data_IF_693395321215
#
_entry.id   IF_693395321215
#
_cell.length_a   1.000
_cell.length_b   1.000
_cell.length_c   1.000
_cell.angle_alpha   90.00
_cell.angle_beta   90.00
_cell.angle_gamma   90.00
#
_symmetry.space_group_name_H-M   'P 1'
#
loop_
_entity.id
_entity.type
_entity.pdbx_description
1 polymer ?
#
# COMPACT_ATOMS: atom_id res chain seq x y z
N UNK A 1 -24.00 -20.27 5.41
CA UNK A 1 -22.61 -20.47 4.50
C UNK A 1 -22.80 -18.88 4.21
N UNK A 2 -21.82 -18.03 5.14
CA UNK A 2 -21.26 -17.07 5.03
C UNK A 2 -20.46 -16.56 4.12
N UNK A 3 -21.19 -14.94 3.46
CA UNK A 3 -20.51 -14.23 2.29
C UNK A 3 -18.75 -13.96 2.69
N UNK A 4 -17.46 -14.80 1.75
CA UNK A 4 -16.98 -14.13 1.72
C UNK A 4 -16.35 -12.99 2.39
N UNK A 5 -15.44 -12.31 3.13
CA UNK A 5 -14.96 -10.89 3.35
C UNK A 5 -13.73 -10.57 2.25
N UNK A 6 -14.06 -10.14 1.58
CA UNK A 6 -13.38 -10.02 0.78
C UNK A 6 -12.57 -8.36 0.64
N UNK A 7 -11.46 -7.84 0.59
CA UNK A 7 -11.00 -7.17 1.19
C UNK A 7 -9.91 -6.29 -0.31
N UNK A 8 -10.13 -5.48 -1.09
CA UNK A 8 -9.42 -5.28 -2.68
C UNK A 8 -8.33 -4.38 -1.93
N UNK A 9 -7.06 -4.48 -2.22
CA UNK A 9 -6.00 -4.47 -1.73
C UNK A 9 -4.89 -3.93 -3.01
N UNK A 10 -4.79 -2.74 -3.20
CA UNK A 10 -3.18 -2.17 -4.19
C UNK A 10 -1.58 -2.88 -3.66
N UNK A 11 -0.91 -3.31 -3.81
CA UNK A 11 0.11 -3.64 -2.78
C UNK A 11 1.09 -3.12 -3.88
N UNK A 12 1.64 -1.47 -3.04
CA UNK A 12 2.91 -1.31 -4.19
C UNK A 12 3.87 -1.71 -4.91
N UNK A 13 4.36 -1.61 -5.90
CA UNK A 13 5.49 -2.37 -6.46
C UNK A 13 6.63 -1.91 -5.65
N UNK A 14 6.78 -1.35 -4.90
CA UNK A 14 8.39 -0.75 -3.94
C UNK A 14 8.04 -1.73 -3.17
N UNK A 15 7.21 -1.50 -2.31
CA UNK A 15 7.05 -2.39 -0.93
C UNK A 15 7.28 -4.12 -1.15
N UNK A 16 6.84 -4.74 -2.82
CA UNK A 16 7.11 -5.76 -3.02
C UNK A 16 8.68 -5.55 -4.02
N UNK A 17 8.99 -5.36 -4.59
CA UNK A 17 10.31 -4.99 -5.05
C UNK A 17 11.99 -4.68 -4.00
N UNK A 18 11.22 -3.96 -2.69
CA UNK A 18 12.52 -4.33 -1.71
C UNK A 18 11.93 -5.39 -0.69
N UNK A 19 11.03 -5.95 -0.76
CA UNK A 19 10.68 -7.39 0.22
C UNK A 19 10.17 -6.82 1.02
N UNK A 20 9.62 -5.84 1.36
CA UNK A 20 8.68 -5.98 2.71
C UNK A 20 7.36 -6.60 2.53
N UNK A 21 7.18 -6.66 1.05
CA UNK A 21 5.64 -7.50 1.31
C UNK A 21 6.13 -8.54 0.07
N UNK A 22 5.84 -10.17 0.17
CA UNK A 22 6.47 -11.01 -0.39
C UNK A 22 5.50 -11.04 -1.72
N UNK A 23 5.80 -11.41 -2.91
CA UNK A 23 5.23 -11.46 -3.97
C UNK A 23 3.91 -12.45 -4.07
N UNK A 24 2.73 -11.67 -3.96
CA UNK A 24 1.25 -12.05 -3.43
C UNK A 24 1.18 -12.92 -4.37
N UNK A 25 0.54 -14.26 -3.91
CA UNK A 25 0.33 -15.34 -4.98
C UNK A 25 -1.19 -16.06 -4.94
N UNK A 26 -2.01 -16.12 -5.52
CA UNK A 26 -3.07 -16.93 -5.18
C UNK A 26 -3.27 -18.47 -4.35
N UNK A 27 -3.83 -18.50 -3.33
CA UNK A 27 -3.92 -19.48 -2.61
C UNK A 27 -3.28 -19.33 -1.46
N UNK A 28 -2.79 -18.32 -1.41
CA UNK A 28 -1.32 -17.84 -0.20
C UNK A 28 -1.83 -16.96 0.63
N UNK A 29 -1.55 -17.21 1.79
CA UNK A 29 -1.69 -16.04 3.07
C UNK A 29 -0.96 -14.68 3.02
N UNK A 30 -1.08 -13.44 2.63
CA UNK A 30 -0.82 -12.37 3.16
C UNK A 30 -0.68 -11.53 4.08
N UNK A 31 0.04 -10.92 4.99
CA UNK A 31 0.22 -9.87 5.87
C UNK A 31 0.91 -9.24 6.07
N UNK A 32 0.48 -8.09 5.92
CA UNK A 32 1.19 -7.05 6.00
C UNK A 32 0.63 -5.51 6.48
N UNK A 33 1.32 -4.59 6.23
CA UNK A 33 0.85 -3.21 6.78
C UNK A 33 -0.18 -2.42 5.80
N UNK A 34 -1.31 -2.01 6.03
CA UNK A 34 -2.43 -1.72 5.69
C UNK A 34 -2.67 0.08 5.86
N UNK A 35 -2.27 0.51 4.79
CA UNK A 35 -3.28 2.24 4.68
C UNK A 35 -4.46 2.04 4.04
N UNK A 36 -5.62 2.75 4.42
CA UNK A 36 -6.73 3.76 3.35
C UNK A 36 -6.55 5.05 3.18
N UNK A 37 -6.98 5.35 2.14
CA UNK A 37 -6.68 6.65 1.51
C UNK A 37 -8.15 7.11 0.78
N UNK A 38 -9.05 8.39 1.10
CA UNK A 38 -10.13 8.26 0.48
C UNK A 38 -10.24 9.08 -0.55
N UNK A 39 -10.71 7.90 -1.61
CA UNK A 39 -11.02 8.45 -3.20
C UNK A 39 -12.46 8.53 -3.52
N UNK A 40 -12.68 9.49 -4.42
CA UNK A 40 -13.56 9.83 -5.66
C UNK A 40 -14.08 7.59 -5.33
N UNK A 41 -15.50 7.70 -6.05
CA UNK A 41 -15.70 6.50 -6.47
C UNK A 41 -15.55 5.92 -7.74
N UNK A 42 -14.22 6.06 -8.29
CA UNK A 42 -13.82 5.63 -9.81
C UNK A 42 -12.88 5.07 -9.47
N UNK A 43 -13.30 3.97 -10.05
CA UNK A 43 -12.02 2.81 -10.43
C UNK A 43 -12.70 1.07 -9.45
N UNK A 44 -11.66 0.61 -10.28
CA UNK A 44 -12.37 -1.13 -9.43
C UNK A 44 -11.70 -1.90 -8.48
N UNK A 45 -10.59 -0.77 -8.03
CA UNK A 45 -9.78 -0.96 -6.77
C UNK A 45 -10.08 0.01 -5.63
N UNK A 46 -11.28 1.15 -5.93
CA UNK A 46 -12.10 1.63 -5.33
C UNK A 46 -13.39 0.73 -4.57
N UNK A 47 -13.32 1.20 -2.90
CA UNK A 47 -13.98 0.63 -2.06
C UNK A 47 -14.74 1.09 -1.16
N UNK A 48 -16.25 0.87 -0.83
CA UNK A 48 -17.01 1.60 0.28
C UNK A 48 -16.71 0.83 1.51
N UNK A 49 -16.25 0.72 2.95
CA UNK A 49 -16.17 0.54 3.83
C UNK A 49 -17.30 0.73 4.75
N UNK A 50 -17.48 0.56 6.17
CA UNK A 50 -18.29 1.42 7.35
C UNK A 50 -17.17 0.27 8.66
N UNK A 51 -16.67 1.43 9.67
CA UNK A 51 -15.25 1.22 10.17
C UNK A 51 -15.52 1.91 11.39
N UNK A 52 -14.88 1.42 12.64
CA UNK A 52 -14.68 2.48 13.44
C UNK A 52 -13.37 3.55 13.69
N UNK A 53 -13.19 4.99 13.19
CA UNK A 53 -12.14 5.48 12.96
C UNK A 53 -11.53 5.89 14.45
N UNK A 54 -10.44 6.20 15.12
CA UNK A 54 -9.94 6.93 15.77
C UNK A 54 -8.68 7.58 15.72
N UNK A 55 -9.15 8.64 15.44
CA UNK A 55 -8.06 10.08 15.22
C UNK A 55 -7.11 9.74 15.45
N UNK A 56 -5.84 10.52 14.55
CA UNK A 56 -4.66 10.94 15.26
C UNK A 56 -4.86 12.12 16.41
N UNK A 57 -4.04 12.16 17.43
CA UNK A 57 -3.74 13.27 18.10
C UNK A 57 -3.18 14.55 17.61
N UNK A 58 -2.34 13.84 16.53
CA UNK A 58 -1.35 15.05 15.50
C UNK A 58 -2.07 16.23 14.98
N UNK A 59 -1.85 17.26 14.74
CA UNK A 59 -1.79 17.84 13.45
C UNK A 59 -1.91 17.65 12.20
N UNK A 60 -2.72 17.92 11.31
CA UNK A 60 -2.81 17.49 9.71
C UNK A 60 -1.30 17.59 8.98
N UNK A 61 -1.09 17.25 8.27
CA UNK A 61 0.13 17.27 7.47
C UNK A 61 0.07 18.15 6.39
N UNK A 62 0.65 19.06 5.52
CA UNK A 62 0.49 19.36 4.32
C UNK A 62 1.23 18.69 2.94
N UNK A 63 0.05 18.65 2.50
CA UNK A 63 0.21 17.57 1.22
C UNK A 63 -0.08 18.46 -0.36
N UNK A 64 0.86 18.10 -1.21
CA UNK A 64 0.41 19.01 -1.93
C UNK A 64 0.63 17.86 -3.48
N UNK A 65 -0.52 17.07 -3.42
CA UNK A 65 -1.47 16.16 -4.70
C UNK A 65 -1.41 17.53 -5.88
N UNK A 66 -0.73 17.27 -7.23
CA UNK A 66 -1.23 17.87 -8.04
C UNK A 66 -0.70 19.47 -7.87
N UNK A 67 0.05 20.01 -7.08
CA UNK A 67 0.61 21.21 -6.90
C UNK A 67 -0.15 22.20 -6.22
N UNK A 68 -1.15 21.46 -5.46
CA UNK A 68 -2.31 22.27 -4.41
C UNK A 68 -1.79 21.87 -2.93
N UNK A 69 -1.69 22.91 -2.16
CA UNK A 69 -1.35 22.33 -0.88
C UNK A 69 -2.69 22.35 -0.29
N UNK A 70 -2.86 20.87 0.43
CA UNK A 70 -3.74 20.79 1.03
C UNK A 70 -3.61 19.86 2.75
N UNK A 71 -4.31 20.12 3.47
CA UNK A 71 -3.96 19.20 4.99
C UNK A 71 -4.74 17.81 5.05
N UNK A 72 -3.87 16.87 5.38
CA UNK A 72 -3.80 15.35 5.24
C UNK A 72 -4.17 15.12 6.89
N UNK A 73 -5.23 14.68 6.85
CA UNK A 73 -5.85 14.21 8.75
C UNK A 73 -5.49 12.55 8.46
N UNK A 74 -5.29 11.95 9.68
CA UNK A 74 -4.70 10.63 9.62
C UNK A 74 -5.41 10.10 11.28
N UNK A 75 -5.53 9.00 11.11
CA UNK A 75 -6.11 7.86 12.31
C UNK A 75 -5.74 6.56 11.71
N UNK A 76 -6.80 5.81 12.41
CA UNK A 76 -6.15 4.35 13.02
C UNK A 76 -7.74 3.66 12.26
N UNK A 77 -8.65 3.19 11.33
CA UNK A 77 -9.38 2.67 11.27
C UNK A 77 -9.62 0.90 11.71
N UNK A 78 -10.59 0.65 12.18
CA UNK A 78 -10.93 -0.58 12.58
C UNK A 78 -12.27 -1.50 11.79
N UNK A 79 -12.04 -1.85 11.09
CA UNK A 79 -12.87 -3.10 10.53
C UNK A 79 -12.68 -4.37 11.17
N UNK A 80 -14.04 -5.07 10.18
CA UNK A 80 -14.07 -6.36 10.58
C UNK A 80 -12.89 -7.47 10.32
N UNK A 81 -12.21 -8.02 11.27
CA UNK A 81 -10.91 -8.50 10.30
C UNK A 81 -9.86 -7.95 10.09
N UNK A 82 -9.59 -6.47 10.08
CA UNK A 82 -8.44 -5.45 9.83
C UNK A 82 -8.19 -4.18 10.57
N UNK A 83 -6.94 -3.55 10.40
CA UNK A 83 -6.96 -2.39 10.99
C UNK A 83 -5.72 -1.63 9.87
N UNK A 84 -6.56 -0.25 9.22
CA UNK A 84 -5.59 0.50 8.29
C UNK A 84 -5.84 1.89 8.87
N UNK A 85 -4.22 2.05 8.58
CA UNK A 85 -3.93 3.48 8.84
C UNK A 85 -5.09 4.26 7.98
N UNK A 86 -5.53 5.71 8.25
CA UNK A 86 -6.37 6.23 7.44
C UNK A 86 -5.89 7.55 6.83
N UNK A 87 -6.00 8.14 5.94
CA UNK A 87 -5.66 9.28 5.07
C UNK A 87 -7.06 9.99 4.91
N UNK A 88 -7.17 11.25 5.00
CA UNK A 88 -8.84 11.85 4.60
C UNK A 88 -8.41 13.37 4.18
N UNK A 89 -9.11 14.03 3.67
CA UNK A 89 -9.02 15.78 3.61
C UNK A 89 -9.69 16.59 4.56
N UNK A 90 -10.47 15.78 5.81
CA UNK A 90 -11.49 16.55 6.10
C UNK A 90 -11.23 15.62 8.11
N UNK A 91 -10.96 16.20 9.11
CA UNK A 91 -10.78 15.57 10.00
C UNK A 91 -12.23 14.74 10.11
N UNK A 92 -12.08 13.63 11.21
CA UNK A 92 -13.06 12.45 11.08
C UNK A 92 -13.27 11.63 12.31
N UNK A 93 -13.94 11.10 13.08
CA UNK A 93 -13.92 9.83 14.03
C UNK A 93 -14.94 9.17 14.45
N UNK A 94 -14.97 7.91 15.23
CA UNK A 94 -15.81 7.06 15.31
C UNK A 94 -16.51 6.27 14.05
N UNK A 95 -17.50 6.44 14.18
CA UNK A 95 -18.06 5.30 13.38
C UNK A 95 -18.28 6.25 12.03
N UNK A 96 -17.91 5.61 10.77
CA UNK A 96 -17.59 6.11 9.55
C UNK A 96 -18.56 5.50 8.42
N UNK A 97 -18.74 5.98 7.57
CA UNK A 97 -18.74 5.12 6.21
C UNK A 97 -17.98 5.96 5.14
N UNK A 98 -17.14 5.52 4.37
CA UNK A 98 -15.73 5.78 3.56
C UNK A 98 -15.80 5.29 2.39
N UNK A 99 -15.64 5.88 1.50
CA UNK A 99 -14.82 5.82 -0.01
C UNK A 99 -13.44 5.63 -0.07
N UNK A 100 -12.75 4.70 -0.64
CA UNK A 100 -11.16 4.91 -0.88
C UNK A 100 -10.42 3.60 -0.96
N UNK A 101 -8.92 3.93 -1.01
CA UNK A 101 -8.63 2.41 -1.66
C UNK A 101 -7.52 2.10 -0.43
N UNK A 102 -7.92 0.84 -0.63
CA UNK A 102 -6.55 0.32 0.38
C UNK A 102 -5.06 -0.10 -0.56
N UNK A 103 -4.04 0.42 0.62
CA UNK A 103 -3.18 0.08 0.12
C UNK A 103 -2.01 -0.84 1.03
N UNK A 104 -1.25 -1.82 0.39
CA UNK A 104 -0.20 -2.25 1.14
C UNK A 104 1.44 -1.73 1.04
N UNK A 105 1.91 -0.59 1.73
CA UNK A 105 2.60 0.51 1.74
C UNK A 105 4.29 -0.14 2.33
N UNK A 106 4.94 0.77 1.63
CA UNK A 106 6.12 1.12 2.63
C UNK A 106 6.08 1.60 3.70
N UNK A 107 6.42 0.15 5.38
CA UNK A 107 5.60 1.09 6.41
C UNK A 107 6.18 1.73 7.30
N UNK A 108 6.62 2.69 6.56
CA UNK A 108 7.42 4.15 7.46
C UNK A 108 6.24 4.69 8.09
N UNK A 109 4.90 4.88 8.15
CA UNK A 109 4.12 5.34 9.03
C UNK A 109 2.73 4.50 9.08
N UNK A 110 2.43 3.30 8.46
CA UNK A 110 1.18 2.55 8.77
C UNK A 110 1.41 1.41 9.93
N UNK A 111 0.75 1.86 10.58
CA UNK A 111 -0.07 1.13 11.88
C UNK A 111 -0.73 0.10 12.00
N UNK A 112 -1.53 0.06 10.68
CA UNK A 112 -2.53 -0.65 10.52
C UNK A 112 -2.48 -1.58 9.93
N UNK A 113 -2.59 -3.10 10.29
CA UNK A 113 -2.24 -4.32 9.61
C UNK A 113 -3.81 -5.32 8.96
N UNK A 114 -3.25 -5.92 7.83
CA UNK A 114 -4.23 -7.31 7.40
C UNK A 114 -3.54 -8.59 7.01
N UNK A 115 -4.63 -9.50 7.71
CA UNK A 115 -4.01 -10.87 7.24
C UNK A 115 -5.44 -11.39 6.37
N UNK A 116 -4.80 -12.20 5.28
CA UNK A 116 -5.96 -12.61 4.39
C UNK A 116 -5.52 -13.92 3.20
N UNK A 117 -6.23 -14.76 2.96
CA UNK A 117 -6.07 -15.15 1.82
C UNK A 117 -5.96 -15.01 0.68
N UNK A 118 -4.94 -14.72 -0.13
CA UNK A 118 -5.05 -13.92 -1.45
C UNK A 118 -5.62 -14.96 -2.51
N UNK A 119 -6.69 -14.33 -2.97
CA UNK A 119 -7.97 -15.19 -3.80
C UNK A 119 -7.73 -14.57 -4.98
N UNK A 120 -7.07 -13.66 -5.98
CA UNK A 120 -6.80 -13.03 -6.94
C UNK A 120 -5.82 -11.96 -6.90
N UNK A 121 -5.15 -11.67 -7.76
CA UNK A 121 -3.77 -11.56 -8.11
C UNK A 121 -4.19 -10.84 -9.78
N UNK A 122 -3.70 -9.33 -9.80
CA UNK A 122 -3.70 -8.41 -10.98
C UNK A 122 -2.65 -7.42 -11.25
N UNK A 123 -1.95 -7.34 -11.66
CA UNK A 123 -0.53 -6.67 -11.84
C UNK A 123 -1.42 -5.25 -12.88
N UNK A 124 -1.34 -4.54 -11.52
CA UNK A 124 -1.67 -2.91 -12.30
C UNK A 124 -0.81 -2.23 -12.72
N UNK A 125 -1.56 -1.79 -14.33
CA UNK A 125 -0.18 -0.75 -15.35
C UNK A 125 -1.17 0.76 -15.41
N UNK A 126 -0.09 1.74 -15.57
CA UNK A 126 -0.63 2.81 -16.43
C UNK A 126 -0.14 3.40 -17.41
N UNK A 127 -1.01 4.28 -18.47
CA UNK A 127 -0.12 4.51 -19.46
C UNK A 127 0.19 6.09 -19.44
N UNK A 128 1.09 6.81 -18.83
CA UNK A 128 0.71 8.19 -18.90
C UNK A 128 1.58 9.11 -20.12
N UNK A 129 1.33 9.91 -20.80
CA UNK A 129 2.31 10.45 -21.39
C UNK A 129 3.22 11.82 -20.93
N UNK A 130 4.48 11.64 -21.17
CA UNK A 130 5.74 12.43 -20.32
C UNK A 130 5.22 14.04 -20.89
N UNK A 131 4.97 14.58 -19.98
CA UNK A 131 5.19 16.05 -20.01
C UNK A 131 6.11 16.66 -19.25
N UNK A 132 6.39 18.18 -20.15
CA UNK A 132 7.49 18.76 -19.30
C UNK A 132 7.69 19.20 -17.94
N UNK A 133 6.39 18.67 -17.58
CA UNK A 133 5.77 18.95 -16.29
C UNK A 133 5.91 18.61 -15.03
N UNK A 134 6.01 17.56 -15.55
CA UNK A 134 6.18 15.82 -14.90
C UNK A 134 7.47 15.71 -14.29
N UNK A 135 8.22 16.98 -13.92
CA UNK A 135 9.61 16.85 -13.43
C UNK A 135 8.77 17.40 -11.76
N UNK A 136 7.60 17.33 -11.60
CA UNK A 136 7.00 18.15 -10.22
C UNK A 136 6.18 17.26 -9.39
N UNK A 137 6.30 16.15 -9.38
CA UNK A 137 5.37 15.22 -8.58
C UNK A 137 5.28 13.33 -9.02
N UNK A 138 5.51 12.82 -7.91
CA UNK A 138 4.84 11.81 -7.53
C UNK A 138 3.46 11.25 -7.95
N UNK A 139 2.41 12.18 -8.93
CA UNK A 139 1.61 12.23 -9.37
C UNK A 139 1.10 10.92 -9.65
N UNK A 140 0.38 9.88 -8.99
CA UNK A 140 -0.21 8.66 -9.07
C UNK A 140 -1.34 9.45 -10.16
N UNK A 141 -1.11 8.59 -11.90
CA UNK A 141 -2.50 8.90 -12.76
C UNK A 141 -3.78 9.03 -12.29
N UNK A 142 -4.50 9.09 -12.82
CA UNK A 142 -5.81 9.50 -12.73
C UNK A 142 -6.39 7.76 -12.79
N UNK A 143 -7.57 7.02 -11.91
CA UNK A 143 -7.59 5.34 -12.03
C UNK A 143 -8.12 4.85 -13.19
N UNK A 144 -8.85 6.30 -14.51
CA UNK A 144 -9.23 5.79 -15.60
C UNK A 144 -8.09 5.93 -16.34
N UNK A 145 -7.06 5.74 -16.06
CA UNK A 145 -5.77 5.20 -16.99
C UNK A 145 -5.05 3.94 -16.61
N UNK A 146 -6.01 3.16 -15.15
CA UNK A 146 -5.11 1.90 -15.44
C UNK A 146 -5.76 0.96 -16.07
N UNK A 147 -4.97 -0.29 -16.28
CA UNK A 147 -5.01 -1.71 -16.61
C UNK A 147 -4.52 -2.50 -15.69
N UNK A 148 -5.34 -3.41 -16.02
CA UNK A 148 -5.65 -4.76 -15.24
C UNK A 148 -4.99 -5.99 -15.44
N UNK A 149 -4.17 -7.04 -15.50
CA UNK A 149 -3.72 -7.68 -16.23
C UNK A 149 -3.23 -9.12 -14.44
N UNK A 150 -4.44 -9.99 -14.87
CA UNK A 150 -4.70 -10.89 -14.32
C UNK A 150 -3.03 -12.18 -14.38
N UNK A 151 -3.00 -12.28 -13.18
CA UNK A 151 -1.59 -13.30 -12.94
C UNK A 151 -1.91 -14.10 -11.89
N UNK A 152 -1.33 -15.09 -11.70
CA UNK A 152 -1.21 -16.40 -10.66
C UNK A 152 -0.29 -16.11 -9.52
N UNK A 153 0.88 -15.37 -9.54
CA UNK A 153 1.36 -14.81 -8.86
C UNK A 153 2.38 -13.75 -8.90
N UNK A 154 2.15 -12.66 -8.15
CA UNK A 154 3.01 -10.96 -8.40
C UNK A 154 4.00 -10.96 -9.45
N UNK A 155 4.52 -10.76 -10.17
CA UNK A 155 6.09 -10.55 -10.69
C UNK A 155 6.88 -9.97 -9.19
N UNK A 156 8.51 -10.45 -9.16
CA UNK A 156 8.60 -9.46 -8.00
C UNK A 156 9.20 -8.21 -8.48
N UNK A 157 9.25 -7.63 -10.07
CA UNK A 157 10.22 -6.74 -10.70
C UNK A 157 9.06 -6.17 -11.56
N UNK A 158 8.98 -5.21 -11.54
CA UNK A 158 8.02 -4.29 -12.06
C UNK A 158 8.54 -3.71 -13.30
N UNK A 159 7.71 -3.65 -14.51
CA UNK A 159 7.73 -2.61 -15.78
C UNK A 159 8.09 -1.34 -15.96
N UNK A 160 8.68 -0.72 -15.98
CA UNK A 160 8.75 0.88 -16.00
C UNK A 160 9.94 1.04 -17.00
N UNK A 161 8.86 1.34 -18.17
CA UNK A 161 9.15 2.31 -19.33
C UNK A 161 9.31 3.63 -19.27
N UNK A 162 9.04 4.30 -18.15
CA UNK A 162 9.35 6.08 -17.93
C UNK A 162 10.79 5.90 -18.29
N UNK A 163 10.80 7.39 -19.16
CA UNK A 163 12.08 7.79 -20.14
C UNK A 163 13.34 8.19 -18.61
N UNK A 164 14.42 7.52 -18.51
CA UNK A 164 15.14 8.35 -17.21
C UNK A 164 15.79 9.67 -18.05
N UNK A 165 15.09 10.65 -16.82
CA UNK A 165 15.85 11.67 -17.00
C UNK A 165 16.50 12.07 -16.43
N UNK A 166 18.14 12.83 -16.77
CA UNK A 166 19.35 13.05 -16.17
C UNK A 166 19.31 14.92 -15.79
N UNK A 167 19.25 14.60 -14.04
CA UNK A 167 19.26 15.48 -13.43
C UNK A 167 21.04 16.20 -13.57
N UNK A 168 21.20 17.15 -14.87
CA UNK A 168 22.78 17.96 -14.92
C UNK A 168 22.65 19.03 -13.76
N UNK A 169 23.89 18.93 -13.17
CA UNK A 169 24.07 19.75 -11.83
C UNK A 169 25.05 20.60 -12.70
N UNK A 170 24.37 22.05 -13.57
CA UNK A 170 25.05 22.93 -13.73
C UNK A 170 26.41 23.60 -13.15
N UNK A 171 27.64 24.25 -13.55
CA UNK A 171 28.52 24.87 -13.47
C UNK A 171 28.25 25.89 -11.83
N UNK A 172 26.87 27.07 -11.69
CA UNK A 172 26.66 27.49 -10.54
C UNK A 172 26.10 27.25 -9.44
N UNK A 173 25.86 26.01 -9.69
CA UNK A 173 25.07 24.66 -8.69
C UNK A 173 23.55 24.83 -8.81
N UNK A 174 22.81 25.07 -9.45
CA UNK A 174 21.79 24.78 -10.25
C UNK A 174 21.27 23.47 -11.03
N UNK A 175 20.38 22.90 -10.13
CA UNK A 175 20.12 21.48 -10.74
C UNK A 175 19.15 21.46 -12.22
N UNK A 176 19.44 21.36 -13.40
CA UNK A 176 18.49 21.11 -14.77
C UNK A 176 17.92 19.94 -14.65
N UNK A 177 17.12 19.79 -15.18
CA UNK A 177 16.53 18.20 -15.28
C UNK A 177 16.52 17.96 -16.38
N UNK A 178 17.38 17.57 -17.42
CA UNK A 178 17.39 17.25 -18.99
C UNK A 178 17.22 15.84 -19.10
N UNK A 179 15.68 16.20 -19.87
CA UNK A 179 14.80 15.24 -20.20
C UNK A 179 15.32 14.83 -21.76
N UNK A 180 15.59 13.56 -22.04
CA UNK A 180 15.83 13.69 -23.39
C UNK A 180 15.17 13.89 -24.17
N UNK A 181 15.36 14.68 -25.58
CA UNK A 181 14.52 15.06 -26.45
C UNK A 181 14.72 13.92 -27.57
N UNK A 182 13.41 14.09 -28.70
CA UNK A 182 12.05 14.23 -27.82
C UNK A 182 11.15 13.17 -27.21
N UNK A 183 10.92 13.41 -25.90
CA UNK A 183 10.16 12.45 -25.08
C UNK A 183 8.46 13.50 -24.86
N UNK A 184 8.97 14.28 -25.12
CA UNK A 184 7.93 14.93 -24.38
C UNK A 184 6.28 14.65 -25.93
N UNK A 185 5.46 14.01 -25.30
CA UNK A 185 4.25 13.57 -25.86
C UNK A 185 4.09 12.22 -26.10
N UNK A 186 5.07 11.29 -25.76
CA UNK A 186 5.29 10.07 -25.92
C UNK A 186 4.36 9.38 -24.89
N UNK A 187 3.99 8.42 -25.24
CA UNK A 187 3.47 7.55 -23.72
C UNK A 187 4.34 6.53 -23.18
N UNK A 188 4.35 6.22 -22.08
CA UNK A 188 4.73 5.31 -21.18
C UNK A 188 4.06 4.39 -20.78
N UNK A 189 4.32 2.99 -20.20
CA UNK A 189 3.71 2.15 -19.58
C UNK A 189 4.77 1.53 -18.08
N UNK A 190 4.04 2.58 -17.23
CA UNK A 190 4.51 1.66 -15.89
C UNK A 190 3.99 0.96 -15.46
N UNK A 191 3.71 -0.64 -14.54
CA UNK A 191 3.79 -1.32 -13.88
C UNK A 191 3.54 -0.67 -12.20
N UNK A 192 2.62 -0.23 -11.49
CA UNK A 192 2.64 0.24 -10.35
C UNK A 192 2.45 -0.64 -9.03
N UNK A 193 2.42 -1.89 -9.31
CA UNK A 193 2.22 -2.48 -8.25
C UNK A 193 0.61 -4.15 -8.47
N UNK A 194 0.25 -4.33 -7.52
CA UNK A 194 -0.43 -5.11 -7.66
C UNK A 194 -1.81 -5.03 -6.96
N UNK A 195 -2.83 -5.63 -7.79
CA UNK A 195 -4.46 -5.46 -7.40
C UNK A 195 -4.58 -7.16 -6.96
N UNK A 196 -4.74 -6.87 -5.35
CA UNK A 196 -4.87 -8.37 -5.06
C UNK A 196 -6.51 -8.05 -4.82
N UNK A 197 -7.34 -9.39 -4.21
CA UNK A 197 -8.87 -9.65 -3.42
C UNK A 197 -8.12 -10.58 -2.54
N UNK A 198 -8.26 -9.92 -0.79
CA UNK A 198 -7.78 -10.69 0.09
C UNK A 198 -9.39 -11.54 0.65
N UNK A 199 -9.80 -12.49 1.02
CA UNK A 199 -10.34 -13.14 2.08
C UNK A 199 -10.05 -13.11 3.71
N UNK A 200 -10.32 -12.43 3.97
CA UNK A 200 -10.61 -12.46 5.70
C UNK A 200 -11.12 -13.74 6.65
N UNK A 201 -12.01 -14.22 5.80
CA UNK A 201 -12.46 -15.15 6.35
C UNK A 201 -11.87 -16.69 6.85
N UNK A 202 -10.20 -16.51 6.87
CA UNK A 202 -9.23 -17.92 6.94
C UNK A 202 -9.74 -18.90 8.17
N UNK A 203 -10.55 -19.54 7.29
CA UNK A 203 -11.07 -20.81 8.61
C UNK A 203 -9.15 -21.31 9.22
N UNK A 204 -9.43 -21.20 10.51
CA UNK A 204 -8.21 -21.05 11.51
C UNK A 204 -7.65 -22.84 11.35
N UNK A 205 -6.65 -22.44 10.92
CA UNK A 205 -5.49 -23.68 10.19
C UNK A 205 -4.88 -23.38 12.09
N UNK A 206 -5.24 -24.70 12.94
CA UNK A 206 -5.01 -24.73 14.42
C UNK A 206 -3.95 -24.29 14.79
N UNK A 207 -3.66 -23.43 15.85
CA UNK A 207 -2.63 -23.95 17.20
C UNK A 207 -2.93 -23.46 17.94
N UNK A 208 -3.97 -25.13 18.28
CA UNK A 208 -4.30 -25.19 19.60
C UNK A 208 -3.03 -25.65 20.22
N UNK A 209 -2.62 -25.19 21.18
CA UNK A 209 -1.29 -25.42 22.24
C UNK A 209 -1.73 -27.28 22.52
N UNK A 210 0.47 -27.31 22.15
CA UNK A 210 0.39 -28.58 23.07
C UNK A 210 1.91 -27.86 24.18
N UNK A 211 1.49 -27.67 25.72
CA UNK A 211 2.58 -27.87 26.55
C UNK A 211 3.02 -27.26 27.17
N UNK A 212 2.75 -25.92 27.63
CA UNK A 212 3.09 -25.41 28.96
C UNK A 212 3.08 -26.39 30.25
N UNK A 213 4.21 -26.92 30.56
CA UNK A 213 5.00 -27.28 32.09
C UNK A 213 5.83 -27.85 32.27
N UNK A 214 6.96 -27.46 32.12
CA UNK A 214 7.98 -28.06 32.85
C UNK A 214 8.85 -26.77 33.61
N UNK A 215 9.07 -26.56 34.71
CA UNK A 215 9.84 -25.05 35.53
C UNK A 215 10.85 -26.24 36.24
N UNK A 216 12.21 -26.01 35.95
CA UNK A 216 13.26 -26.66 36.30
C UNK A 216 14.16 -24.95 36.38
N UNK A 217 14.17 -23.94 37.47
CA UNK A 217 15.00 -24.46 38.88
C UNK A 217 16.50 -24.06 38.36
N UNK A 218 16.88 -22.57 38.78
CA UNK A 218 18.12 -22.77 38.95
C UNK A 218 19.44 -22.67 39.67
N UNK A 219 20.40 -23.43 38.92
CA UNK A 219 21.47 -24.56 39.71
C UNK A 219 22.35 -23.43 40.69
N UNK A 220 21.83 -23.57 42.06
CA UNK A 220 22.74 -23.20 42.54
C UNK A 220 23.97 -23.58 42.64
N UNK A 221 24.93 -22.42 43.60
CA UNK A 221 26.62 -22.81 43.38
C UNK A 221 26.49 -23.59 44.23
N UNK A 222 27.81 -24.07 43.82
CA UNK A 222 28.63 -24.79 45.24
C UNK A 222 29.96 -24.72 44.73
N UNK A 223 31.16 -24.06 45.35
CA UNK A 223 32.22 -23.87 45.56
C UNK A 223 32.69 -25.20 46.25
N UNK A 224 33.68 -26.15 45.79
CA UNK A 224 34.70 -26.43 46.90
C UNK A 224 35.53 -27.30 46.10
N UNK A 225 36.84 -27.23 45.77
CA UNK A 225 37.97 -28.05 45.79
C UNK A 225 39.08 -27.18 44.83
#
# INVERSE_FOLDING_TARGET
>A
MRRPRTLRVLVDELAIEDGQIEPPSVGAVSAFPLLFTERPPTGPDVMSICADLEPCGAPPTMTTPQGREQPMWSGLLRGDGWTASWQGSQPRAGRVELVGEFSGVLGIDAIGWVRGLVTRVRVVSVTSTFSETDSRGWGFPEPDLRDYREVQTSPRFFTDERPVTTVVTATDGTHEIIAPAPLVGRNYRVDIGVLIDLDLDIAGSGNDGAGRDDVAGPPTAHDDA
#
